data_IF_387976750344
#
_entry.id   IF_387976750344
#
_cell.length_a   1.000
_cell.length_b   1.000
_cell.length_c   1.000
_cell.angle_alpha   90.00
_cell.angle_beta   90.00
_cell.angle_gamma   90.00
#
_symmetry.space_group_name_H-M   'P 1'
#
loop_
_entity.id
_entity.type
_entity.pdbx_description
1 polymer ?
#
# COMPACT_ATOMS: atom_id res chain seq x y z
N UNK A 1 29.46 -5.41 -0.35
CA UNK A 1 28.76 -3.86 0.15
C UNK A 1 27.30 -3.61 0.10
N UNK A 2 26.89 -3.57 -1.24
CA UNK A 2 25.73 -2.80 -1.36
C UNK A 2 24.22 -3.88 -0.72
N UNK A 3 24.36 -5.27 -0.22
CA UNK A 3 23.23 -5.78 0.62
C UNK A 3 23.24 -5.52 2.06
N UNK A 4 24.39 -4.64 2.38
CA UNK A 4 24.16 -4.11 3.93
C UNK A 4 23.46 -2.78 3.42
N UNK A 5 23.64 -2.10 2.48
CA UNK A 5 23.15 -0.71 2.13
C UNK A 5 21.89 -0.94 2.18
N UNK A 6 21.45 -1.97 0.79
CA UNK A 6 19.85 -2.28 0.47
C UNK A 6 18.83 -2.44 1.96
N UNK A 7 19.47 -3.38 2.57
CA UNK A 7 18.78 -3.96 3.94
C UNK A 7 19.01 -2.73 4.86
N UNK A 8 19.60 -1.86 5.36
CA UNK A 8 19.31 -0.62 5.33
C UNK A 8 18.17 0.30 5.68
N UNK A 9 17.79 0.57 4.49
CA UNK A 9 17.11 1.21 4.23
C UNK A 9 15.46 0.29 3.85
N UNK A 10 15.23 -1.05 3.40
CA UNK A 10 14.37 -1.18 2.54
C UNK A 10 12.89 -1.59 3.75
N UNK A 11 11.89 -0.86 3.31
CA UNK A 11 11.04 -1.19 4.02
C UNK A 11 10.58 -2.05 4.63
N UNK A 12 10.13 -3.47 4.28
CA UNK A 12 10.33 -4.78 3.95
C UNK A 12 10.86 -5.13 5.48
N UNK A 13 12.30 -4.56 5.72
CA UNK A 13 13.33 -5.14 6.22
C UNK A 13 13.18 -4.41 7.73
N UNK A 14 12.43 -3.31 8.15
CA UNK A 14 12.81 -2.18 8.57
C UNK A 14 11.51 -2.22 9.46
N UNK A 15 10.68 -3.05 9.35
CA UNK A 15 8.99 -2.81 10.21
C UNK A 15 9.61 -3.68 11.46
N UNK A 16 8.88 -2.85 12.72
CA UNK A 16 9.81 -3.35 14.18
C UNK A 16 8.42 -3.59 15.11
N UNK A 17 8.25 -4.70 15.13
CA UNK A 17 6.98 -5.58 15.85
C UNK A 17 6.41 -4.82 17.35
N UNK A 18 5.12 -4.27 17.17
CA UNK A 18 4.65 -3.67 18.12
C UNK A 18 4.90 -2.23 18.53
N UNK A 19 5.61 -1.91 17.03
CA UNK A 19 5.29 -0.38 16.86
C UNK A 19 4.20 0.31 16.52
N UNK A 20 2.94 1.38 16.67
CA UNK A 20 2.40 1.78 16.08
C UNK A 20 2.65 2.46 15.42
N UNK A 21 2.39 2.02 14.02
CA UNK A 21 2.72 2.29 12.79
C UNK A 21 1.18 3.68 12.59
N UNK A 22 1.13 4.87 11.55
CA UNK A 22 0.01 5.41 11.37
C UNK A 22 -1.00 4.36 10.16
N UNK A 23 -2.02 4.48 10.21
CA UNK A 23 -2.91 3.46 9.28
C UNK A 23 -2.57 3.79 7.38
N UNK A 24 -2.74 2.44 6.85
CA UNK A 24 -1.67 2.10 5.85
C UNK A 24 -2.50 1.55 5.00
N UNK A 25 -3.30 2.72 3.68
CA UNK A 25 -3.63 1.83 2.42
C UNK A 25 -2.53 1.10 1.64
N UNK A 26 -2.13 0.32 1.15
CA UNK A 26 -1.42 -0.49 -0.08
C UNK A 26 -2.39 -0.50 -1.00
N UNK A 27 -1.63 0.30 -2.15
CA UNK A 27 -2.39 -0.18 -3.53
C UNK A 27 -1.47 -1.18 -3.98
N UNK A 28 -1.78 -1.95 -5.37
CA UNK A 28 -1.23 -2.78 -6.18
C UNK A 28 -2.04 -3.19 -7.03
N UNK A 29 -1.75 -3.71 -8.33
CA UNK A 29 -2.84 -4.24 -9.49
C UNK A 29 -1.72 -5.59 -9.92
N UNK A 30 -2.83 -6.58 -10.38
CA UNK A 30 -1.72 -7.93 -10.72
C UNK A 30 -1.65 -8.51 -11.59
N UNK A 31 -1.50 -7.54 -12.80
CA UNK A 31 -0.84 -7.51 -13.87
C UNK A 31 0.14 -6.38 -14.38
N UNK A 32 0.51 -6.22 -12.93
CA UNK A 32 2.34 -5.02 -12.95
C UNK A 32 3.42 -5.79 -13.39
N UNK A 33 3.57 -5.49 -14.53
CA UNK A 33 4.77 -6.05 -14.89
C UNK A 33 5.70 -5.33 -14.95
N UNK A 34 5.78 -4.10 -14.34
CA UNK A 34 6.97 -3.66 -13.51
C UNK A 34 7.54 -3.57 -12.57
N UNK A 35 6.62 -3.65 -11.70
CA UNK A 35 7.12 -3.89 -10.39
C UNK A 35 6.11 -4.73 -9.76
N UNK A 36 6.54 -5.89 -9.10
CA UNK A 36 6.01 -7.20 -8.63
C UNK A 36 5.59 -6.66 -7.64
N UNK A 37 3.88 -7.23 -8.04
CA UNK A 37 2.99 -6.82 -6.37
C UNK A 37 3.13 -7.82 -5.35
N UNK A 38 3.87 -8.59 -5.35
CA UNK A 38 4.24 -9.25 -3.77
C UNK A 38 5.10 -8.66 -3.04
N UNK A 39 6.03 -6.92 -3.36
CA UNK A 39 6.49 -6.27 -2.72
C UNK A 39 5.41 -5.27 -1.51
N UNK A 40 4.06 -4.98 -2.42
CA UNK A 40 2.51 -4.50 -1.39
C UNK A 40 2.35 -5.62 -0.52
N UNK A 41 2.25 -7.03 -1.13
CA UNK A 41 1.46 -8.06 -0.25
C UNK A 41 2.37 -8.49 0.62
N UNK A 42 3.51 -8.73 0.82
CA UNK A 42 4.47 -9.17 1.86
C UNK A 42 4.22 -7.61 2.60
N UNK A 43 4.52 -6.17 2.62
CA UNK A 43 4.09 -5.13 3.45
C UNK A 43 2.87 -5.63 4.00
N UNK A 44 1.92 -5.59 3.48
CA UNK A 44 0.68 -5.25 4.43
C UNK A 44 0.73 -6.50 5.30
N UNK A 45 1.02 -8.21 4.67
CA UNK A 45 1.01 -9.44 5.37
C UNK A 45 1.68 -8.66 7.00
N UNK A 46 3.16 -8.43 6.29
CA UNK A 46 4.29 -8.69 7.84
C UNK A 46 3.63 -7.05 8.95
N UNK A 47 3.18 -5.83 8.27
CA UNK A 47 2.73 -4.81 9.27
C UNK A 47 1.27 -5.24 9.93
N UNK A 48 0.39 -6.23 9.26
CA UNK A 48 -0.87 -7.01 9.96
C UNK A 48 -0.42 -7.60 10.73
N UNK A 49 0.73 -8.26 10.25
CA UNK A 49 0.74 -9.67 11.71
C UNK A 49 1.90 -9.20 12.57
N UNK A 50 2.42 -8.03 12.92
CA UNK A 50 3.56 -7.85 13.47
C UNK A 50 3.31 -6.79 13.86
N UNK A 51 2.02 -5.62 13.69
CA UNK A 51 1.98 -4.18 14.50
C UNK A 51 0.27 -4.11 14.61
N UNK A 52 -0.27 -3.08 15.71
CA UNK A 52 -1.31 -2.61 15.93
C UNK A 52 -2.20 -1.78 15.04
N UNK A 53 -1.14 -1.47 13.76
CA UNK A 53 -1.84 -0.48 13.42
C UNK A 53 -3.16 -0.98 11.76
N UNK A 54 -3.64 -0.02 11.20
CA UNK A 54 -4.60 -0.13 10.53
C UNK A 54 -4.22 -0.42 9.12
N UNK A 55 -4.07 -1.38 8.22
CA UNK A 55 -3.06 -1.74 7.15
C UNK A 55 -4.39 -2.42 6.16
N UNK A 56 -4.27 -1.93 5.21
CA UNK A 56 -5.56 -2.64 4.06
C UNK A 56 -4.55 -2.50 2.68
N UNK A 57 -4.87 -3.56 1.93
CA UNK A 57 -4.42 -3.95 0.92
C UNK A 57 -5.30 -4.03 -0.31
N UNK A 58 -5.66 -2.85 -1.58
CA UNK A 58 -6.35 -2.78 -2.35
C UNK A 58 -5.39 -3.15 -3.75
N UNK A 59 -6.04 -4.41 -4.08
CA UNK A 59 -5.74 -5.20 -5.37
C UNK A 59 -6.33 -4.93 -6.49
N UNK A 60 -5.96 -3.96 -7.63
CA UNK A 60 -6.89 -4.02 -8.86
C UNK A 60 -6.38 -5.68 -9.84
N UNK A 61 -7.20 -6.08 -9.93
CA UNK A 61 -7.16 -7.33 -10.57
C UNK A 61 -7.09 -7.31 -12.58
N UNK A 62 -7.55 -6.47 -12.71
CA UNK A 62 -7.75 -6.15 -14.45
C UNK A 62 -6.85 -4.97 -14.86
N UNK A 63 -6.01 -4.61 -13.82
CA UNK A 63 -4.89 -3.57 -14.22
C UNK A 63 -3.25 -3.98 -14.04
N UNK A 64 -2.64 -3.25 -14.79
CA UNK A 64 -0.85 -3.24 -14.86
C UNK A 64 -0.50 -2.08 -13.58
N UNK A 65 0.35 -1.54 -13.97
CA UNK A 65 1.30 -0.34 -13.36
C UNK A 65 0.53 0.88 -13.64
N UNK A 66 -0.43 0.91 -14.01
CA UNK A 66 -1.12 2.81 -14.22
C UNK A 66 -1.26 2.91 -15.89
N UNK A 67 -0.44 2.68 -16.50
CA UNK A 67 -0.46 2.84 -17.78
C UNK A 67 -1.58 2.41 -18.89
N UNK A 68 -2.49 3.93 -19.32
CA UNK A 68 -3.80 3.18 -19.75
C UNK A 68 -4.88 2.09 -18.85
N UNK A 69 -4.42 2.92 -17.51
CA UNK A 69 -5.69 2.76 -16.95
C UNK A 69 -7.41 3.71 -17.23
N UNK A 70 -8.21 2.71 -17.86
CA UNK A 70 -9.53 3.14 -17.80
C UNK A 70 -10.09 4.13 -16.70
N UNK A 71 -10.62 5.41 -17.13
CA UNK A 71 -10.91 6.57 -16.79
C UNK A 71 -12.21 6.40 -15.18
N UNK A 72 -12.62 5.25 -15.11
CA UNK A 72 -13.65 4.53 -14.26
C UNK A 72 -13.21 3.93 -12.92
N UNK A 73 -11.73 3.18 -13.77
CA UNK A 73 -10.84 2.80 -12.62
C UNK A 73 -9.59 3.70 -12.03
N UNK A 74 -9.54 4.97 -12.75
CA UNK A 74 -8.77 5.85 -12.01
C UNK A 74 -9.68 6.43 -11.23
N UNK A 75 -10.90 6.55 -11.10
CA UNK A 75 -11.86 7.63 -10.42
C UNK A 75 -11.98 6.76 -8.95
N UNK A 76 -12.22 5.17 -9.58
CA UNK A 76 -12.12 4.26 -8.20
C UNK A 76 -11.36 4.29 -7.34
N UNK A 77 -9.76 4.00 -7.94
CA UNK A 77 -8.68 4.55 -6.85
C UNK A 77 -8.43 5.72 -6.41
N UNK A 78 -9.09 7.02 -7.20
CA UNK A 78 -9.07 7.78 -6.74
C UNK A 78 -10.39 8.36 -5.25
N UNK A 79 -11.56 7.68 -5.45
CA UNK A 79 -12.34 7.44 -4.34
C UNK A 79 -11.58 6.60 -3.24
N UNK A 80 -11.19 5.88 -3.55
CA UNK A 80 -11.00 4.81 -2.03
C UNK A 80 -9.77 5.95 -1.45
N UNK A 81 -8.76 6.14 -2.08
CA UNK A 81 -7.29 6.75 -1.53
C UNK A 81 -7.56 7.89 -0.74
N UNK A 82 -9.06 8.97 -1.47
CA UNK A 82 -8.96 10.27 -0.79
C UNK A 82 -10.09 9.56 0.39
N UNK A 83 -11.14 8.97 0.23
CA UNK A 83 -12.08 8.38 1.07
C UNK A 83 -11.12 7.54 2.57
N UNK A 84 -10.12 6.91 2.09
CA UNK A 84 -9.37 6.65 3.50
C UNK A 84 -8.79 7.73 3.97
N UNK A 85 -8.02 8.45 3.33
CA UNK A 85 -7.29 9.83 3.95
C UNK A 85 -8.86 10.87 4.54
N UNK A 86 -9.43 10.98 4.02
CA UNK A 86 -10.79 11.82 4.41
C UNK A 86 -11.26 11.02 5.96
N UNK A 87 -11.58 9.30 5.81
CA UNK A 87 -11.75 8.66 7.24
C UNK A 87 -10.83 9.13 8.35
N UNK A 88 -9.45 9.15 8.10
CA UNK A 88 -8.35 8.68 8.88
C UNK A 88 -7.99 9.81 9.50
N UNK A 89 -8.50 10.87 8.73
CA UNK A 89 -7.59 12.54 9.07
C UNK A 89 -9.02 13.05 9.86
N UNK A 90 -10.17 12.15 9.92
CA UNK A 90 -11.41 12.82 10.59
C UNK A 90 -11.72 14.36 9.53
N UNK A 91 -11.68 14.19 7.96
CA UNK A 91 -12.51 14.97 7.58
C UNK A 91 -13.89 14.87 7.72
N UNK A 92 -14.77 15.82 7.79
CA UNK A 92 -16.00 15.27 8.00
C UNK A 92 -16.52 16.37 6.67
N UNK A 93 -17.80 15.66 5.83
CA UNK A 93 -17.96 16.58 4.80
C UNK A 93 -19.39 17.59 6.21
N UNK A 94 -18.82 18.78 5.91
CA UNK A 94 -19.80 19.88 6.18
C UNK A 94 -21.03 19.65 5.37
#
# INVERSE_FOLDING_TARGET
MQIRWLRAYSPYHNVRAGTRYPPVLFTTADGDSRVDPMHARKMAALLQSDTDGLVLLRVDRDAGHGIGKPLDKQVDDLADMTGFLAWRLGLVAG
#
